data_IF_987814854900
#
_entry.id   IF_987814854900
#
_cell.length_a   1.000
_cell.length_b   1.000
_cell.length_c   1.000
_cell.angle_alpha   90.00
_cell.angle_beta   90.00
_cell.angle_gamma   90.00
#
_symmetry.space_group_name_H-M   'P 1'
#
loop_
_entity.id
_entity.type
_entity.pdbx_description
1 polymer ?
#
# COMPACT_ATOMS: atom_id res chain seq x y z
N UNK A 1 23.85 -12.52 -1.60
CA UNK A 1 23.30 -11.49 -2.40
C UNK A 1 22.28 -11.40 -2.92
N UNK A 2 21.19 -10.91 -3.28
CA UNK A 2 19.90 -10.99 -3.92
C UNK A 2 20.45 -11.02 -5.21
N UNK A 3 20.00 -11.82 -6.15
CA UNK A 3 20.76 -11.95 -7.91
C UNK A 3 21.08 -10.46 -8.53
N UNK A 4 21.75 -10.49 -9.52
CA UNK A 4 21.79 -9.06 -10.53
C UNK A 4 20.47 -8.73 -11.09
N UNK A 5 19.72 -9.89 -11.05
CA UNK A 5 18.45 -9.39 -11.87
C UNK A 5 17.09 -8.64 -11.57
N UNK A 6 17.28 -8.23 -10.11
CA UNK A 6 16.46 -7.09 -9.65
C UNK A 6 16.92 -5.86 -9.65
N UNK A 7 16.41 -5.10 -10.40
CA UNK A 7 16.74 -3.52 -9.96
C UNK A 7 15.65 -2.21 -10.20
N UNK A 8 15.65 -1.55 -8.95
CA UNK A 8 15.34 -0.72 -8.42
C UNK A 8 15.34 0.74 -9.26
N UNK A 9 14.32 1.32 -9.34
CA UNK A 9 14.43 2.65 -10.19
C UNK A 9 13.14 3.02 -8.80
N UNK A 10 13.42 4.36 -7.81
CA UNK A 10 12.85 5.29 -7.31
C UNK A 10 12.15 6.84 -7.99
N UNK A 11 11.03 6.60 -8.19
CA UNK A 11 10.37 8.30 -8.77
C UNK A 11 10.53 9.25 -8.12
N UNK A 12 10.84 10.20 -8.52
CA UNK A 12 11.37 11.78 -7.54
C UNK A 12 9.64 12.33 -7.08
N UNK A 13 9.34 11.12 -6.45
CA UNK A 13 7.82 11.89 -5.57
C UNK A 13 7.49 11.70 -4.60
N UNK A 14 8.65 12.43 -3.06
CA UNK A 14 9.06 12.05 -2.28
C UNK A 14 7.62 12.88 -1.31
N UNK A 15 7.23 11.94 -0.02
CA UNK A 15 5.89 12.35 0.67
C UNK A 15 6.18 11.75 2.00
N UNK A 16 5.10 11.94 3.14
CA UNK A 16 5.31 11.35 4.23
C UNK A 16 4.42 10.04 3.96
N UNK A 17 4.15 9.50 2.64
CA UNK A 17 3.21 8.14 2.63
C UNK A 17 4.12 7.65 1.38
N UNK A 18 4.77 8.37 0.76
CA UNK A 18 5.74 7.99 -0.54
C UNK A 18 6.93 7.40 0.35
N UNK A 19 7.60 8.30 1.28
CA UNK A 19 8.93 7.94 1.70
C UNK A 19 10.05 9.22 0.93
N UNK A 20 11.43 8.38 0.44
CA UNK A 20 12.05 8.56 -0.85
C UNK A 20 11.08 8.44 -2.11
N UNK A 21 10.54 7.99 -2.08
CA UNK A 21 9.45 8.32 -3.41
C UNK A 21 8.90 6.55 -3.55
N UNK A 22 8.32 6.35 -5.11
CA UNK A 22 7.82 4.79 -5.27
C UNK A 22 8.83 4.03 -6.08
N UNK A 23 9.02 2.85 -5.26
CA UNK A 23 9.95 2.28 -6.36
C UNK A 23 9.53 1.33 -7.23
N UNK A 24 9.72 1.21 -8.45
CA UNK A 24 9.73 0.36 -9.62
C UNK A 24 10.98 -0.97 -9.80
N UNK A 25 10.23 -1.65 -10.06
CA UNK A 25 11.12 -3.09 -9.86
C UNK A 25 11.71 -3.16 -11.51
N UNK A 26 12.67 -3.71 -12.28
CA UNK A 26 13.26 -4.25 -13.44
C UNK A 26 13.31 -5.61 -13.07
N UNK A 27 12.85 -6.53 -13.24
CA UNK A 27 13.39 -7.78 -13.57
C UNK A 27 13.64 -8.49 -14.57
N UNK A 28 14.89 -8.54 -14.79
CA UNK A 28 15.61 -8.77 -15.70
C UNK A 28 15.61 -10.43 -15.87
N UNK A 29 15.33 -10.74 -17.31
CA UNK A 29 15.06 -12.18 -17.77
C UNK A 29 16.46 -12.21 -18.92
N UNK A 30 16.65 -12.65 -19.60
CA UNK A 30 17.45 -13.33 -20.81
C UNK A 30 17.07 -12.44 -21.95
N UNK A 31 15.64 -12.58 -22.53
CA UNK A 31 15.26 -12.13 -23.80
C UNK A 31 14.55 -10.64 -23.60
N UNK A 32 14.45 -10.44 -22.25
CA UNK A 32 13.62 -9.48 -21.42
C UNK A 32 13.61 -8.93 -20.33
N UNK A 33 12.92 -8.48 -19.81
CA UNK A 33 12.78 -7.55 -18.25
C UNK A 33 10.92 -7.53 -18.27
N UNK A 34 10.55 -7.78 -17.12
CA UNK A 34 9.52 -7.61 -16.50
C UNK A 34 9.51 -5.75 -15.69
N UNK A 35 8.77 -5.31 -15.67
CA UNK A 35 8.50 -3.98 -14.64
C UNK A 35 7.31 -4.27 -13.95
N UNK A 36 7.43 -4.06 -12.51
CA UNK A 36 6.63 -4.46 -11.36
C UNK A 36 6.61 -2.69 -11.10
N UNK A 37 5.06 -2.16 -10.93
CA UNK A 37 4.93 -1.06 -10.17
C UNK A 37 5.51 0.10 -11.55
N UNK A 38 4.53 0.35 -12.17
CA UNK A 38 5.79 1.39 -13.18
C UNK A 38 5.69 2.60 -12.21
N UNK A 39 5.09 3.31 -11.90
CA UNK A 39 5.09 4.36 -10.69
C UNK A 39 3.54 5.58 -10.86
N UNK A 40 4.65 7.08 -10.88
CA UNK A 40 3.29 7.80 -11.57
C UNK A 40 3.44 7.76 -12.81
N UNK A 41 2.75 8.87 -13.80
CA UNK A 41 2.60 9.03 -15.10
C UNK A 41 3.79 9.90 -15.22
N UNK A 42 4.76 10.10 -15.14
CA UNK A 42 6.49 10.79 -14.98
C UNK A 42 6.93 11.01 -16.27
N UNK A 43 6.79 11.04 -17.06
CA UNK A 43 8.34 11.04 -18.06
C UNK A 43 9.43 11.13 -18.10
N UNK A 44 9.97 11.65 -17.38
CA UNK A 44 11.78 11.13 -16.27
C UNK A 44 11.50 9.80 -15.90
N UNK A 45 10.77 9.50 -15.03
CA UNK A 45 10.65 8.22 -14.58
C UNK A 45 10.63 6.80 -15.53
N UNK A 46 9.47 6.97 -16.29
CA UNK A 46 9.28 6.25 -17.32
C UNK A 46 9.78 5.50 -18.34
N UNK A 47 11.08 7.21 -18.57
CA UNK A 47 12.03 7.20 -19.03
C UNK A 47 13.28 6.30 -18.91
N UNK A 48 13.58 6.33 -17.79
CA UNK A 48 14.43 5.86 -16.61
C UNK A 48 14.31 4.31 -17.00
N UNK A 49 13.34 3.96 -16.50
CA UNK A 49 12.86 1.99 -16.88
C UNK A 49 13.33 1.91 -18.00
N UNK A 50 13.12 2.49 -19.02
CA UNK A 50 13.25 1.86 -20.48
C UNK A 50 15.21 2.10 -20.39
N UNK A 51 15.45 3.18 -20.18
CA UNK A 51 17.01 3.40 -20.01
C UNK A 51 17.29 2.08 -19.68
N UNK A 52 16.73 1.95 -18.39
CA UNK A 52 17.55 0.98 -17.88
C UNK A 52 17.22 -0.56 -18.63
N UNK A 53 16.42 -0.88 -19.13
CA UNK A 53 16.39 -2.23 -19.86
C UNK A 53 17.48 -1.97 -21.14
N UNK A 54 17.49 -1.31 -22.01
CA UNK A 54 17.95 -0.55 -22.76
C UNK A 54 19.97 -0.88 -22.46
N UNK A 55 19.82 -0.68 -21.31
CA UNK A 55 21.88 -1.02 -20.39
C UNK A 55 21.73 -1.99 -20.80
N UNK A 56 20.94 -3.21 -20.56
CA UNK A 56 21.21 -4.80 -20.37
C UNK A 56 20.81 -5.19 -21.83
N UNK A 57 20.33 -4.66 -22.57
CA UNK A 57 20.77 -4.80 -24.60
C UNK A 57 18.70 -5.61 -24.71
N UNK A 58 17.79 -5.52 -23.62
CA UNK A 58 16.41 -6.29 -23.74
C UNK A 58 15.59 -5.22 -23.95
N UNK A 59 14.21 -5.62 -24.04
CA UNK A 59 13.08 -4.71 -24.27
C UNK A 59 12.31 -5.30 -23.06
N UNK A 60 11.13 -4.34 -22.41
CA UNK A 60 10.87 -4.76 -21.35
C UNK A 60 9.49 -5.29 -22.47
N UNK A 61 9.07 -6.68 -21.30
CA UNK A 61 7.91 -7.42 -21.89
C UNK A 61 6.91 -7.79 -21.05
N UNK A 62 6.82 -7.13 -19.86
CA UNK A 62 5.30 -7.05 -19.45
C UNK A 62 5.62 -6.21 -18.07
N UNK A 63 4.46 -5.15 -18.36
CA UNK A 63 4.39 -4.46 -16.90
C UNK A 63 3.42 -4.83 -15.69
N UNK A 64 3.90 -5.56 -14.21
CA UNK A 64 3.10 -5.88 -13.40
C UNK A 64 2.36 -4.60 -12.58
N UNK A 65 1.50 -5.07 -12.20
CA UNK A 65 0.79 -3.29 -11.10
C UNK A 65 0.41 -4.24 -10.15
N UNK A 66 1.12 -3.91 -9.02
CA UNK A 66 0.44 -4.68 -7.17
C UNK A 66 -0.84 -3.90 -7.58
N UNK A 67 -1.32 -2.68 -7.13
CA UNK A 67 -2.49 -1.65 -6.57
C UNK A 67 -2.49 -0.91 -7.68
N UNK A 68 -3.97 -0.53 -7.65
CA UNK A 68 -4.18 0.80 -8.01
C UNK A 68 -3.97 2.24 -7.94
N UNK A 69 -3.25 2.41 -6.76
CA UNK A 69 -3.28 3.66 -6.24
C UNK A 69 -2.33 4.76 -7.18
N UNK A 70 -2.66 5.69 -7.47
CA UNK A 70 -1.98 6.88 -7.95
C UNK A 70 -0.77 7.13 -8.05
N UNK A 71 0.22 6.40 -7.19
CA UNK A 71 1.73 6.41 -7.57
C UNK A 71 2.28 4.99 -7.92
N UNK A 72 1.11 4.16 -7.83
CA UNK A 72 1.78 2.96 -8.77
C UNK A 72 1.48 2.56 -9.72
N UNK A 73 0.11 2.58 -10.43
CA UNK A 73 -0.66 2.47 -11.15
C UNK A 73 -0.64 3.16 -12.94
N UNK A 74 -0.73 4.56 -12.53
CA UNK A 74 -0.95 5.31 -13.44
C UNK A 74 0.78 5.59 -14.86
N UNK A 75 1.83 4.84 -14.31
CA UNK A 75 2.40 4.87 -15.23
C UNK A 75 2.25 3.87 -16.22
N UNK A 76 1.60 2.62 -15.78
CA UNK A 76 1.76 1.30 -16.80
C UNK A 76 0.85 2.11 -18.00
N UNK A 77 0.15 2.80 -18.76
CA UNK A 77 -0.42 3.24 -19.81
C UNK A 77 0.47 3.62 -20.90
N UNK A 78 0.95 4.74 -20.37
CA UNK A 78 1.94 5.26 -21.04
C UNK A 78 3.35 4.44 -21.37
N UNK A 79 3.78 4.32 -20.31
CA UNK A 79 4.61 2.68 -20.75
C UNK A 79 4.12 1.12 -21.57
N UNK A 80 3.08 0.99 -21.14
CA UNK A 80 2.78 0.21 -22.91
C UNK A 80 3.00 0.99 -23.94
N UNK A 81 2.26 1.82 -24.30
CA UNK A 81 1.81 2.47 -25.69
C UNK A 81 3.55 2.90 -26.10
N UNK A 82 4.74 3.03 -25.28
CA UNK A 82 6.16 3.19 -25.20
C UNK A 82 6.68 2.11 -25.47
N UNK A 83 5.96 1.05 -25.51
CA UNK A 83 7.11 -0.33 -24.82
C UNK A 83 6.22 -2.12 -26.11
N UNK A 84 5.18 -1.35 -26.34
CA UNK A 84 4.15 -2.64 -26.32
C UNK A 84 3.74 -3.57 -25.21
N UNK A 85 4.72 -3.64 -24.07
CA UNK A 85 4.49 -4.78 -23.74
C UNK A 85 3.24 -4.80 -22.41
N UNK A 86 2.56 -5.83 -22.45
CA UNK A 86 1.62 -6.26 -21.57
C UNK A 86 1.46 -5.45 -20.23
N UNK A 87 0.12 -4.76 -19.84
CA UNK A 87 -0.50 -4.64 -18.19
C UNK A 87 -1.09 -5.94 -18.11
N UNK A 88 -0.73 -6.16 -16.82
CA UNK A 88 -1.05 -7.13 -15.78
C UNK A 88 -1.38 -6.65 -14.29
N UNK A 89 -2.91 -6.83 -13.98
CA UNK A 89 -3.47 -6.18 -12.74
C UNK A 89 -4.21 -7.45 -12.07
N UNK A 90 -4.67 -6.87 -11.25
CA UNK A 90 -5.55 -8.08 -10.34
C UNK A 90 -7.32 -7.53 -11.07
N UNK A 91 -7.94 -8.59 -11.20
CA UNK A 91 -9.70 -8.72 -11.52
C UNK A 91 -10.25 -7.49 -10.83
N UNK A 92 -10.01 -6.94 -9.98
CA UNK A 92 -10.67 -5.71 -9.17
C UNK A 92 -10.16 -4.28 -9.86
N UNK A 93 -8.90 -4.24 -10.33
CA UNK A 93 -8.53 -3.02 -10.89
C UNK A 93 -8.93 -2.02 -11.25
N UNK A 94 -9.29 -0.84 -11.19
CA UNK A 94 -10.18 -0.16 -11.74
C UNK A 94 -9.57 0.68 -12.92
N UNK A 95 -8.30 0.71 -13.37
CA UNK A 95 -7.54 0.83 -14.54
C UNK A 95 -7.27 -0.01 -15.53
N UNK A 96 -7.48 0.33 -16.91
CA UNK A 96 -6.98 -0.25 -18.09
C UNK A 96 -5.72 -1.30 -18.40
N UNK A 97 -6.03 -2.76 -18.35
CA UNK A 97 -4.71 -3.90 -18.27
C UNK A 97 -5.22 -4.75 -19.18
N UNK A 98 -4.18 -5.53 -19.80
CA UNK A 98 -4.39 -6.25 -21.29
C UNK A 98 -4.95 -7.82 -20.39
N UNK A 99 -4.41 -8.17 -19.53
CA UNK A 99 -4.05 -9.51 -18.56
C UNK A 99 -4.79 -9.09 -17.16
N UNK A 100 -5.74 -10.49 -16.90
CA UNK A 100 -6.42 -10.35 -15.41
C UNK A 100 -5.53 -11.20 -14.96
N UNK A 101 -5.22 -10.94 -13.58
CA UNK A 101 -4.47 -12.21 -12.51
C UNK A 101 -5.24 -12.34 -11.17
N UNK A 102 -5.63 -13.27 -11.41
CA UNK A 102 -5.85 -14.33 -9.85
C UNK A 102 -4.45 -14.88 -9.03
N UNK A 103 -5.30 -15.32 -7.40
CA UNK A 103 -4.53 -15.92 -7.11
C UNK A 103 -3.99 -17.35 -7.15
N UNK A 104 -2.07 -16.70 -7.08
CA UNK A 104 -1.32 -18.37 -7.75
C UNK A 104 -1.11 -18.42 -9.53
N UNK A 105 -1.75 -17.64 -10.37
CA UNK A 105 -1.23 -17.07 -11.32
C UNK A 105 0.19 -17.10 -11.81
N UNK A 106 0.67 -17.08 -12.68
CA UNK A 106 2.24 -16.85 -13.01
C UNK A 106 2.38 -16.23 -14.02
N UNK A 107 3.12 -14.82 -14.19
CA UNK A 107 3.29 -14.49 -15.65
C UNK A 107 4.89 -14.78 -16.19
N UNK A 108 4.93 -15.71 -17.17
CA UNK A 108 5.63 -16.49 -17.66
C UNK A 108 6.62 -16.14 -19.28
N UNK A 109 7.79 -15.29 -18.24
CA UNK A 109 8.40 -14.64 -19.58
C UNK A 109 10.22 -15.30 -19.57
N UNK A 110 10.21 -15.84 -20.53
CA UNK A 110 11.69 -16.13 -20.57
C UNK A 110 12.07 -17.60 -19.61
N UNK A 111 13.13 -16.87 -18.59
CA UNK A 111 13.81 -17.45 -17.43
C UNK A 111 13.34 -16.77 -16.25
N UNK A 112 11.85 -16.01 -16.36
CA UNK A 112 11.35 -15.52 -15.64
C UNK A 112 9.92 -15.89 -15.15
N UNK A 113 10.03 -16.88 -14.07
CA UNK A 113 8.75 -16.60 -13.37
C UNK A 113 8.04 -15.86 -12.05
N UNK A 114 7.47 -14.96 -12.53
CA UNK A 114 6.55 -13.93 -11.40
C UNK A 114 5.38 -14.42 -11.01
N UNK A 115 5.27 -15.15 -9.66
CA UNK A 115 4.51 -15.55 -9.68
C UNK A 115 2.93 -14.89 -8.71
N UNK A 116 1.97 -14.39 -8.83
CA UNK A 116 0.76 -13.25 -8.39
C UNK A 116 0.09 -14.13 -7.34
N UNK A 117 0.28 -13.33 -6.17
CA UNK A 117 -1.40 -13.79 -5.11
C UNK A 117 -1.82 -12.85 -4.76
N UNK A 118 -2.82 -12.86 -4.37
CA UNK A 118 -3.84 -11.70 -3.60
C UNK A 118 -3.48 -11.62 -2.68
N UNK A 119 -3.42 -10.15 -1.89
CA UNK A 119 -2.46 -9.67 -0.65
C UNK A 119 -4.05 -8.43 -0.29
N UNK A 120 -5.29 -8.43 -0.46
CA UNK A 120 -5.98 -8.02 0.14
C UNK A 120 -5.76 -7.04 1.87
N UNK A 121 -6.35 -5.74 1.50
CA UNK A 121 -6.03 -5.17 2.89
C UNK A 121 -6.00 -3.50 2.90
N UNK A 122 -4.35 -3.41 2.08
CA UNK A 122 -4.17 -2.20 2.18
C UNK A 122 -5.12 -1.70 1.00
N UNK A 123 -5.27 -2.15 0.12
CA UNK A 123 -6.30 -1.84 -1.49
C UNK A 123 -6.90 -3.42 -1.64
N UNK A 124 -8.09 -3.36 -1.94
CA UNK A 124 -9.21 -4.32 -2.37
C UNK A 124 -9.09 -5.40 -3.93
N UNK A 125 -8.06 -4.47 -4.49
CA UNK A 125 -7.29 -5.23 -5.60
C UNK A 125 -5.83 -5.42 -5.39
N UNK A 126 -5.45 -5.71 -3.98
CA UNK A 126 -3.82 -5.96 -4.18
C UNK A 126 -3.03 -7.33 -4.22
N UNK A 127 -2.12 -7.13 -4.96
CA UNK A 127 -1.53 -8.72 -5.67
C UNK A 127 0.06 -8.30 -5.04
N UNK A 128 0.99 -9.03 -4.53
CA UNK A 128 2.33 -9.47 -4.02
C UNK A 128 2.53 -10.20 -5.52
N UNK A 129 4.14 -9.94 -5.75
CA UNK A 129 4.79 -11.02 -6.95
C UNK A 129 5.90 -11.70 -6.03
N UNK A 130 5.90 -12.74 -6.41
CA UNK A 130 7.04 -14.19 -5.93
C UNK A 130 8.19 -14.24 -7.34
N UNK A 131 9.19 -13.90 -7.06
CA UNK A 131 9.95 -14.77 -7.71
C UNK A 131 11.34 -15.50 -7.23
N UNK A 132 10.52 -16.88 -6.95
CA UNK A 132 10.86 -17.60 -6.32
C UNK A 132 12.41 -18.25 -6.56
N UNK A 133 13.04 -18.65 -7.15
CA UNK A 133 14.71 -18.63 -7.71
C UNK A 133 15.68 -17.11 -7.16
N UNK A 134 15.26 -16.63 -7.20
CA UNK A 134 15.33 -15.42 -6.06
C UNK A 134 15.45 -14.96 -4.89
N UNK A 135 14.41 -15.73 -4.52
CA UNK A 135 13.78 -15.79 -2.96
C UNK A 135 13.10 -13.91 -2.95
N UNK A 136 13.13 -13.36 -3.93
CA UNK A 136 12.74 -11.85 -3.99
C UNK A 136 10.84 -12.17 -4.05
N UNK A 137 10.59 -11.56 -2.99
CA UNK A 137 9.35 -11.18 -2.55
C UNK A 137 8.72 -9.51 -3.01
N UNK A 138 7.98 -8.98 -4.28
CA UNK A 138 7.16 -7.48 -3.95
C UNK A 138 6.43 -7.72 -3.52
N UNK A 139 5.97 -6.45 -2.77
CA UNK A 139 4.71 -6.88 -1.40
C UNK A 139 3.83 -5.13 -1.99
N UNK A 140 4.23 -4.49 -2.88
CA UNK A 140 3.78 -3.06 -2.80
C UNK A 140 3.96 -2.34 -1.55
N UNK A 141 2.12 -2.31 -1.19
CA UNK A 141 1.84 -1.14 -0.09
C UNK A 141 1.57 -2.04 1.00
N UNK A 142 1.58 -3.74 0.62
CA UNK A 142 1.49 -4.58 1.71
C UNK A 142 2.55 -4.26 3.53
N UNK A 143 3.79 -4.25 2.40
CA UNK A 143 4.88 -4.03 3.56
C UNK A 143 6.12 -2.96 3.24
N UNK A 144 6.74 -2.37 3.49
CA UNK A 144 7.58 -0.93 2.85
C UNK A 144 8.82 -1.12 3.64
N UNK A 145 10.02 -0.72 3.31
CA UNK A 145 10.85 -0.69 3.82
C UNK A 145 10.97 -0.07 5.08
N UNK A 146 10.26 1.07 5.22
CA UNK A 146 10.22 1.41 7.13
C UNK A 146 9.02 2.25 7.20
N UNK A 147 8.98 2.46 8.83
CA UNK A 147 6.99 2.50 8.97
C UNK A 147 6.36 1.38 8.61
N UNK A 148 5.20 1.81 8.54
CA UNK A 148 4.18 1.04 8.10
C UNK A 148 2.95 1.93 7.26
N UNK A 149 2.32 1.07 6.82
CA UNK A 149 1.68 1.58 5.47
C UNK A 149 0.19 1.79 6.36
N UNK A 150 -0.55 2.65 5.63
CA UNK A 150 -1.96 3.43 6.43
C UNK A 150 -3.25 2.20 5.48
N UNK A 151 -3.89 1.42 6.75
CA UNK A 151 -5.33 0.58 5.91
C UNK A 151 -6.23 1.74 6.24
N UNK A 152 -6.98 2.37 5.07
CA UNK A 152 -7.90 3.28 5.20
C UNK A 152 -9.14 2.75 4.45
N UNK A 153 -10.27 2.79 5.01
CA UNK A 153 -11.64 2.46 4.40
C UNK A 153 -11.76 3.82 3.13
N UNK A 154 -12.67 3.00 2.47
CA UNK A 154 -13.61 1.87 1.73
C UNK A 154 -12.80 0.92 1.16
N UNK A 155 -11.78 1.14 0.87
CA UNK A 155 -10.45 0.14 -0.08
C UNK A 155 -9.94 -0.45 1.16
N UNK A 156 -9.56 -0.27 2.21
CA UNK A 156 -8.78 -1.25 3.06
C UNK A 156 -9.46 -1.57 4.14
N UNK A 157 -9.21 -2.70 4.65
CA UNK A 157 -9.90 -3.60 5.56
C UNK A 157 -8.42 -4.55 6.49
N UNK A 158 -8.79 -3.91 8.00
CA UNK A 158 -7.41 -4.13 8.79
C UNK A 158 -7.84 -6.19 8.81
N UNK A 159 -8.92 -6.51 9.17
CA UNK A 159 -8.78 -8.18 8.98
C UNK A 159 -7.72 -8.86 7.71
N UNK A 160 -8.68 -8.44 6.76
CA UNK A 160 -7.86 -8.83 5.41
C UNK A 160 -6.73 -8.08 5.33
N UNK A 161 -5.92 -7.36 5.96
CA UNK A 161 -4.56 -6.90 6.11
C UNK A 161 -3.65 -7.88 6.90
N UNK A 162 -4.31 -8.09 8.24
CA UNK A 162 -4.03 -9.24 8.91
C UNK A 162 -3.59 -10.76 8.59
N UNK A 163 -4.65 -11.02 7.90
CA UNK A 163 -4.43 -12.26 7.20
C UNK A 163 -3.32 -12.38 6.18
N UNK A 164 -3.36 -11.37 5.41
CA UNK A 164 -2.54 -11.16 4.36
C UNK A 164 -0.96 -11.01 4.77
N UNK A 165 -0.65 -10.45 6.10
CA UNK A 165 0.39 -10.28 6.83
C UNK A 165 1.02 -11.76 7.31
N UNK A 166 -0.09 -12.75 7.78
CA UNK A 166 0.25 -13.95 8.25
C UNK A 166 0.24 -15.06 7.13
N UNK A 167 -0.41 -14.85 5.85
CA UNK A 167 -0.18 -15.67 5.01
C UNK A 167 1.62 -15.53 4.06
N UNK A 168 1.69 -13.98 3.83
CA UNK A 168 3.00 -13.72 3.74
C UNK A 168 4.16 -14.58 4.78
N UNK A 169 3.84 -14.54 5.86
CA UNK A 169 4.65 -15.18 6.82
C UNK A 169 5.27 -16.28 6.82
N UNK A 170 3.94 -17.49 6.76
CA UNK A 170 4.21 -18.30 6.61
C UNK A 170 4.20 -19.23 5.35
N UNK A 171 3.51 -18.64 4.24
CA UNK A 171 3.75 -19.01 2.97
C UNK A 171 5.25 -19.11 2.31
N UNK A 172 6.11 -17.42 2.55
CA UNK A 172 6.68 -17.00 2.36
C UNK A 172 8.26 -17.35 2.92
N UNK A 173 8.12 -18.42 3.21
CA UNK A 173 9.77 -18.48 4.56
C UNK A 173 10.57 -18.75 4.08
N UNK A 174 10.70 -19.15 2.42
CA UNK A 174 11.85 -18.86 1.36
C UNK A 174 12.10 -17.71 1.43
N UNK A 175 11.39 -16.86 1.38
CA UNK A 175 11.79 -15.02 1.01
C UNK A 175 13.38 -14.64 1.13
N UNK A 176 14.15 -13.93 1.11
CA UNK A 176 15.40 -13.71 1.27
C UNK A 176 15.36 -11.99 1.06
N UNK A 177 14.62 -11.62 0.79
CA UNK A 177 14.43 -9.91 0.80
C UNK A 177 13.18 -9.77 0.43
N UNK A 178 12.25 -8.72 0.86
CA UNK A 178 11.09 -7.95 0.34
C UNK A 178 11.44 -6.65 -0.60
N UNK A 179 11.04 -6.65 -1.31
CA UNK A 179 11.05 -4.66 -2.30
C UNK A 179 9.40 -4.60 -1.86
N UNK A 180 9.38 -3.59 -1.36
CA UNK A 180 8.32 -2.64 -0.93
C UNK A 180 7.87 -1.86 -2.11
N UNK A 181 6.69 -0.95 -2.33
CA UNK A 181 6.45 0.00 -3.01
C UNK A 181 7.32 1.25 -2.22
N UNK A 182 7.90 1.45 -1.30
CA UNK A 182 8.43 2.55 -0.59
C UNK A 182 9.63 1.67 0.06
N UNK A 183 11.23 2.89 0.27
CA UNK A 183 11.77 2.82 0.99
C UNK A 183 13.22 1.43 0.13
N UNK A 184 13.74 0.78 1.39
CA UNK A 184 14.89 0.41 1.34
C UNK A 184 13.74 -1.10 1.04
N UNK A 185 14.92 -1.97 -0.05
CA UNK A 185 14.37 -3.41 0.32
C UNK A 185 14.90 -4.52 1.79
N UNK A 186 14.16 -4.93 2.07
CA UNK A 186 14.01 -5.31 3.71
C UNK A 186 14.81 -7.20 3.52
N UNK A 187 15.89 -6.88 4.41
CA UNK A 187 16.59 -8.30 4.27
C UNK A 187 16.47 -8.99 5.13
N UNK A 188 15.56 -9.05 5.99
CA UNK A 188 15.02 -9.82 7.39
C UNK A 188 13.84 -10.33 7.30
N UNK A 189 12.87 -11.03 6.22
CA UNK A 189 11.55 -11.15 5.85
C UNK A 189 10.68 -10.68 7.01
N UNK A 190 10.89 -12.46 7.25
CA UNK A 190 9.95 -12.57 8.89
C UNK A 190 9.94 -11.99 10.13
N UNK A 191 11.61 -11.62 10.43
CA UNK A 191 11.49 -10.56 11.06
C UNK A 191 10.38 -8.70 10.95
N UNK A 192 10.32 -8.48 9.67
CA UNK A 192 9.53 -7.37 9.24
C UNK A 192 8.17 -7.73 9.59
N UNK A 193 7.31 -9.17 8.79
CA UNK A 193 6.42 -9.51 8.94
C UNK A 193 5.45 -9.84 10.27
N UNK A 194 6.73 -9.95 11.42
CA UNK A 194 6.57 -10.41 12.38
C UNK A 194 5.89 -8.68 13.72
N UNK A 195 7.11 -8.11 13.00
CA UNK A 195 7.23 -6.35 13.27
C UNK A 195 5.81 -5.46 12.90
N UNK A 196 5.20 -6.40 11.86
CA UNK A 196 4.27 -5.49 11.27
C UNK A 196 3.05 -6.10 11.99
N UNK A 197 2.96 -7.58 12.21
CA UNK A 197 1.90 -7.85 13.10
C UNK A 197 1.65 -7.62 14.34
N UNK A 198 2.87 -7.72 15.22
CA UNK A 198 3.23 -6.76 16.25
C UNK A 198 3.06 -5.51 16.38
N UNK A 199 2.75 -4.82 16.00
CA UNK A 199 2.50 -3.49 15.94
C UNK A 199 0.91 -3.38 15.33
N UNK A 200 0.44 -3.68 14.66
CA UNK A 200 -0.83 -3.51 14.22
C UNK A 200 -2.19 -4.34 15.70
N UNK A 201 -1.59 -5.42 16.30
CA UNK A 201 -2.37 -5.95 17.45
C UNK A 201 -2.11 -4.67 18.66
N UNK A 202 -0.85 -4.65 18.49
CA UNK A 202 -0.68 -3.38 19.65
C UNK A 202 -1.62 -2.45 19.32
N UNK A 203 -1.70 -1.45 18.15
CA UNK A 203 -2.81 -0.69 18.17
C UNK A 203 -4.23 -1.08 18.94
N UNK A 204 -4.25 -2.38 18.19
CA UNK A 204 -5.79 -2.49 18.12
C UNK A 204 -5.52 -2.66 20.09
N UNK A 205 -4.55 -3.25 20.49
CA UNK A 205 -5.26 -3.18 22.12
C UNK A 205 -5.17 -2.15 23.25
N UNK A 206 -4.12 -0.83 22.37
CA UNK A 206 -4.64 0.43 22.78
C UNK A 206 -5.82 0.85 22.48
N UNK A 207 -6.54 0.69 21.30
CA UNK A 207 -7.80 1.07 20.82
C UNK A 207 -8.98 0.76 21.96
N UNK A 208 -8.80 -0.70 21.93
CA UNK A 208 -9.94 -0.90 23.26
C UNK A 208 -9.48 -0.50 24.52
N UNK A 209 -8.64 -0.29 25.19
CA UNK A 209 -7.85 -0.21 25.99
C UNK A 209 -8.38 1.49 26.72
N UNK A 210 -8.65 2.42 25.51
CA UNK A 210 -8.88 3.90 25.40
C UNK A 210 -10.70 3.89 25.59
N UNK A 211 -11.29 2.76 24.98
CA UNK A 211 -12.67 2.60 24.75
C UNK A 211 -13.28 1.92 26.40
N UNK A 212 -12.84 1.19 26.36
CA UNK A 212 -12.84 0.69 28.01
C UNK A 212 -13.14 1.87 28.95
N UNK A 213 -12.57 3.23 29.09
CA UNK A 213 -12.82 4.05 29.56
C UNK A 213 -13.81 5.17 29.68
N UNK A 214 -14.57 4.38 28.79
CA UNK A 214 -15.56 5.52 27.85
C UNK A 214 -15.74 5.49 26.16
N UNK A 215 -16.94 6.24 26.02
CA UNK A 215 -16.73 6.46 24.84
C UNK A 215 -15.94 7.23 24.25
N UNK A 216 -15.54 7.26 22.97
CA UNK A 216 -14.54 8.47 22.62
C UNK A 216 -15.25 8.83 20.87
N UNK A 217 -14.77 9.82 20.48
CA UNK A 217 -14.86 10.39 18.88
C UNK A 217 -13.52 9.76 18.31
N UNK A 218 -13.54 9.74 16.84
CA UNK A 218 -11.89 9.11 16.49
C UNK A 218 -11.08 10.23 16.99
N UNK A 219 -11.53 11.84 16.45
CA UNK A 219 -10.02 12.41 17.06
C UNK A 219 -9.69 12.58 18.54
N UNK A 220 -10.39 12.01 19.51
CA UNK A 220 -10.39 11.84 20.81
C UNK A 220 -8.99 10.67 20.80
N UNK A 221 -9.85 9.40 20.10
CA UNK A 221 -9.14 8.33 19.84
C UNK A 221 -7.12 8.68 19.30
N UNK A 222 -7.42 9.69 18.03
CA UNK A 222 -6.33 9.94 17.83
C UNK A 222 -5.10 10.22 18.81
N UNK A 223 -5.46 11.34 19.72
CA UNK A 223 -4.84 12.08 20.52
C UNK A 223 -4.32 11.03 21.15
N UNK A 224 -5.31 9.42 21.91
CA UNK A 224 -4.57 8.70 22.67
C UNK A 224 -3.76 7.75 22.37
N UNK A 225 -4.00 6.81 20.99
CA UNK A 225 -3.59 6.03 20.14
C UNK A 225 -2.38 6.04 19.45
N UNK A 226 -2.48 7.64 19.11
CA UNK A 226 -1.20 8.24 17.94
C UNK A 226 -0.35 9.50 19.18
N UNK A 227 -0.39 9.83 20.05
CA UNK A 227 0.13 10.76 20.94
C UNK A 227 1.84 10.98 20.66
N UNK A 228 1.78 9.47 20.48
CA UNK A 228 3.71 9.75 20.30
C UNK A 228 3.73 9.97 18.41
N UNK A 229 2.75 10.56 17.03
CA UNK A 229 3.20 10.37 16.21
C UNK A 229 2.81 11.76 15.99
N UNK A 230 3.89 12.42 14.90
CA UNK A 230 3.39 13.76 14.24
C UNK A 230 2.04 14.45 13.95
N UNK A 231 1.63 15.35 14.65
CA UNK A 231 0.24 15.96 13.91
C UNK A 231 0.03 16.08 12.79
N UNK A 232 0.92 16.43 11.66
CA UNK A 232 0.62 16.14 10.43
C UNK A 232 0.39 14.43 9.85
N UNK A 233 0.52 13.55 10.53
CA UNK A 233 -0.15 12.00 10.37
C UNK A 233 -1.35 11.63 11.15
N UNK A 234 -1.88 12.77 11.63
CA UNK A 234 -3.01 12.59 12.51
C UNK A 234 -4.54 12.58 11.63
N UNK A 235 -4.26 12.71 10.20
CA UNK A 235 -5.73 12.93 9.00
C UNK A 235 -5.27 11.12 9.27
N UNK A 236 -4.01 10.12 8.60
CA UNK A 236 -3.75 8.85 8.15
C UNK A 236 -4.13 7.78 9.56
N UNK A 237 -3.53 8.63 10.64
CA UNK A 237 -3.77 7.51 11.92
C UNK A 237 -5.61 8.11 12.13
N UNK A 238 -6.57 8.67 12.31
CA UNK A 238 -8.19 8.98 11.77
C UNK A 238 -8.49 7.39 11.17
N UNK A 239 -8.07 7.58 9.70
CA UNK A 239 -8.03 6.84 8.92
C UNK A 239 -8.11 5.11 9.34
N UNK A 240 -6.83 5.37 9.88
CA UNK A 240 -6.56 3.58 10.34
C UNK A 240 -7.17 3.74 11.93
N UNK A 241 -7.91 3.74 12.19
CA UNK A 241 -8.60 3.81 13.68
C UNK A 241 -9.97 3.91 13.16
N UNK A 242 -10.47 4.08 11.66
CA UNK A 242 -11.75 3.66 11.77
C UNK A 242 -11.63 2.15 11.01
N UNK A 243 -10.26 1.73 10.19
CA UNK A 243 -10.11 0.52 9.36
C UNK A 243 -10.58 -0.37 10.70
N UNK A 244 -9.77 0.11 12.13
CA UNK A 244 -10.04 -1.12 13.32
C UNK A 244 -11.34 -1.34 13.59
N UNK A 245 -11.68 0.26 13.97
CA UNK A 245 -13.14 0.33 14.35
C UNK A 245 -14.50 -0.35 13.48
N UNK A 246 -14.55 -0.29 12.38
CA UNK A 246 -15.22 -1.18 11.67
C UNK A 246 -15.06 -2.38 11.71
N UNK A 247 -13.86 -3.01 11.43
CA UNK A 247 -13.76 -4.57 11.74
C UNK A 247 -14.04 -4.93 13.39
N UNK A 248 -13.58 -4.21 14.18
CA UNK A 248 -14.34 -4.62 15.54
C UNK A 248 -15.95 -4.60 15.59
N UNK A 249 -16.25 -3.60 15.35
CA UNK A 249 -17.78 -3.04 15.21
C UNK A 249 -18.56 -4.73 14.36
N UNK A 250 -17.84 -5.00 13.02
CA UNK A 250 -18.26 -6.92 12.58
C UNK A 250 -18.26 -7.80 14.08
N UNK A 251 -17.11 -7.22 14.62
CA UNK A 251 -16.75 -8.24 15.64
C UNK A 251 -17.89 -8.62 16.93
N UNK A 252 -18.69 -7.17 16.82
CA UNK A 252 -19.50 -7.20 18.07
C UNK A 252 -18.92 -6.78 19.38
N UNK A 253 -17.41 -6.10 19.11
CA UNK A 253 -16.70 -5.93 20.25
C UNK A 253 -17.04 -4.30 20.46
N UNK A 254 -17.20 -3.63 19.80
CA UNK A 254 -17.48 -2.02 19.78
C UNK A 254 -19.12 -1.82 19.12
N UNK A 255 -19.23 -0.82 19.55
CA UNK A 255 -20.77 -0.04 19.31
C UNK A 255 -20.06 1.00 18.87
N UNK A 256 -21.36 1.99 17.63
CA UNK A 256 -20.98 3.14 17.06
C UNK A 256 -21.94 3.99 17.03
N UNK A 257 -22.49 5.25 17.72
CA UNK A 257 -23.10 5.62 17.48
C UNK A 257 -23.49 7.42 16.93
N UNK A 258 -23.95 7.92 16.14
CA UNK A 258 -23.50 9.28 15.33
C UNK A 258 -24.19 10.29 16.47
N UNK A 259 -23.27 11.53 16.71
CA UNK A 259 -23.56 12.57 17.33
C UNK A 259 -24.27 13.40 16.39
N UNK A 260 -25.61 14.04 17.21
CA UNK A 260 -26.24 15.30 16.24
C UNK A 260 -25.59 16.34 16.41
N UNK A 261 -24.43 16.65 16.15
CA UNK A 261 -23.72 18.30 16.60
C UNK A 261 -22.87 18.51 15.29
N UNK A 262 -22.61 19.35 14.74
CA UNK A 262 -21.42 19.60 13.54
C UNK A 262 -20.21 19.32 14.34
N UNK A 263 -18.92 19.16 13.31
CA UNK A 263 -17.58 19.14 13.44
C UNK A 263 -17.22 20.46 14.09
N UNK A 264 -16.36 20.08 14.95
CA UNK A 264 -15.61 21.57 15.56
C UNK A 264 -14.62 21.33 14.28
N UNK A 265 -13.98 22.48 14.51
CA UNK A 265 -12.65 23.40 13.02
C UNK A 265 -11.65 21.82 14.10
N UNK A 266 -11.03 21.82 14.90
CA UNK A 266 -10.39 20.80 15.00
C UNK A 266 -10.29 18.98 15.00
N UNK A 267 -11.53 19.12 14.74
CA UNK A 267 -12.33 17.16 14.14
C UNK A 267 -12.03 17.84 13.15
N UNK A 268 -12.42 18.61 12.24
CA UNK A 268 -12.53 18.66 10.87
C UNK A 268 -10.91 18.59 10.42
N UNK A 269 -10.29 19.18 10.79
CA UNK A 269 -8.55 19.23 10.31
C UNK A 269 -8.48 18.16 10.60
N UNK A 270 -8.59 16.92 11.70
CA UNK A 270 -8.23 15.55 11.35
C UNK A 270 -9.40 14.76 10.73
N UNK A 271 -10.24 15.20 10.07
CA UNK A 271 -11.26 14.21 10.23
C UNK A 271 -11.28 14.06 8.07
N UNK A 272 -11.17 15.60 7.83
CA UNK A 272 -11.26 16.27 6.67
C UNK A 272 -10.44 17.04 6.27
N UNK A 273 -8.88 16.90 6.22
CA UNK A 273 -7.88 18.07 6.37
C UNK A 273 -7.79 18.38 4.54
N UNK A 274 -7.46 19.62 4.67
CA UNK A 274 -6.80 19.62 3.44
C UNK A 274 -5.64 19.67 3.19
N UNK A 275 -5.72 19.27 2.27
CA UNK A 275 -3.84 18.06 1.73
C UNK A 275 -3.48 18.94 0.77
N UNK A 276 -4.15 19.80 -0.03
CA UNK A 276 -3.41 20.86 -0.69
C UNK A 276 -3.00 22.41 -0.39
N UNK A 277 -3.31 22.06 1.29
CA UNK A 277 -2.68 23.05 2.05
C UNK A 277 -1.08 22.67 2.24
N UNK A 278 -0.87 21.71 2.54
CA UNK A 278 0.00 20.46 3.29
C UNK A 278 1.16 19.96 2.65
N UNK A 279 0.85 19.10 1.14
CA UNK A 279 1.75 18.92 0.27
C UNK A 279 1.45 19.22 -0.98
N UNK A 280 2.07 18.95 -1.85
CA UNK A 280 2.02 19.69 -3.59
C UNK A 280 1.03 18.79 -3.96
N UNK A 281 0.42 19.11 -5.06
CA UNK A 281 -0.69 18.66 -5.88
C UNK A 281 -0.99 17.08 -6.23
N UNK A 282 0.44 17.00 -6.48
CA UNK A 282 0.46 15.17 -6.96
C UNK A 282 0.71 14.50 -5.96
N UNK A 283 1.08 14.81 -4.61
CA UNK A 283 1.35 14.25 -3.09
C UNK A 283 -0.35 14.35 -2.76
N UNK A 284 -1.02 15.59 -2.70
CA UNK A 284 -2.35 15.48 -2.22
C UNK A 284 -3.08 14.21 -2.88
N UNK A 285 -2.96 14.52 -4.07
CA UNK A 285 -4.02 13.42 -4.59
C UNK A 285 -3.31 12.02 -4.47
N UNK A 286 -2.49 11.70 -4.33
CA UNK A 286 -2.05 10.48 -4.18
C UNK A 286 -2.41 10.35 -2.21
N UNK A 287 -2.39 10.83 -1.53
CA UNK A 287 -2.70 11.18 0.18
C UNK A 287 -4.41 11.00 -0.02
N UNK A 288 -4.67 11.64 -0.57
CA UNK A 288 -6.42 11.95 -0.62
C UNK A 288 -6.78 10.57 -1.53
N UNK A 289 -6.18 9.96 -2.33
CA UNK A 289 -7.00 8.23 -2.73
C UNK A 289 -6.17 7.47 -1.50
N UNK A 290 -5.30 7.29 -1.09
CA UNK A 290 -4.67 6.33 0.02
C UNK A 290 -5.57 6.10 0.97
N UNK A 291 -6.19 7.58 1.39
CA UNK A 291 -7.07 7.89 2.84
C UNK A 291 -8.22 7.48 2.41
N UNK A 292 -8.54 7.41 1.41
CA UNK A 292 -10.13 7.18 0.55
C UNK A 292 -10.57 8.86 1.26
N UNK A 293 -10.18 9.97 1.11
CA UNK A 293 -10.69 11.27 1.44
C UNK A 293 -11.52 11.83 -0.15
N UNK A 294 -11.67 11.02 -0.87
CA UNK A 294 -12.83 11.58 -2.09
C UNK A 294 -14.38 10.97 -1.53
N UNK A 295 -14.12 10.73 0.39
CA UNK A 295 -16.06 10.57 0.99
C UNK A 295 -15.65 11.26 2.40
N UNK A 296 -16.06 12.98 2.67
CA UNK A 296 -15.63 13.30 3.64
C UNK A 296 -16.58 12.86 4.54
N UNK A 297 -16.24 13.16 5.90
CA UNK A 297 -16.93 12.73 7.05
C UNK A 297 -17.99 14.03 7.71
N UNK A 298 -18.74 13.86 7.61
CA UNK A 298 -19.98 14.87 7.60
C UNK A 298 -20.64 14.54 8.60
N UNK A 299 -20.46 13.43 9.66
CA UNK A 299 -21.29 13.33 10.60
C UNK A 299 -19.53 12.82 12.18
N UNK A 300 -19.98 13.16 13.13
CA UNK A 300 -19.50 12.36 14.28
C UNK A 300 -20.06 11.33 14.25
N UNK A 301 -18.97 10.30 14.88
CA UNK A 301 -19.60 9.19 15.63
C UNK A 301 -18.72 9.00 16.72
N UNK A 302 -18.68 8.64 17.69
CA UNK A 302 -18.72 7.87 18.99
C UNK A 302 -19.04 6.74 18.75
N UNK A 303 -17.59 5.89 19.80
CA UNK A 303 -17.29 4.43 19.84
C UNK A 303 -17.29 3.83 21.27
N UNK A 304 -17.86 3.10 21.61
CA UNK A 304 -17.74 2.25 22.77
C UNK A 304 -17.67 0.99 23.02
N UNK A 305 -17.01 0.43 23.70
CA UNK A 305 -17.04 -1.16 24.10
C UNK A 305 -17.79 -1.20 24.41
N UNK A 306 -18.68 -2.50 23.98
CA UNK A 306 -19.48 -3.58 24.80
C UNK A 306 -19.36 -4.47 25.45
#
# INVERSE_FOLDING_TARGET
MVGDRVVRLTADNPSPMTLEGTNSYLVFGREGALVIDPGPDDEPHLGGLIALAQTRGVPIRGIAVTHGHPDHAPGAAPLRARTGAPVYAHAGARFPHDVTLEDGDTIDRDDVQLRAFEAPGHADDHLVFWLQDDGALFTGDVVVGRGTVVIAPPRGDMRAYLATLHRLRDDFSAARAIYGGHGEPVTAPRDKLDEYIAHRLERERQLLAALATGERTIPELVTIVYCDVSRVLWPAAARQLLAYLIALEREHKVHARTLERELSPDERAILNPDLSAMVDPQSAAVAAAELGYDDPVDRIEVYGRR
#
